data_IF_372308896904
#
_entry.id   IF_372308896904
#
_cell.length_a   1.000
_cell.length_b   1.000
_cell.length_c   1.000
_cell.angle_alpha   90.00
_cell.angle_beta   90.00
_cell.angle_gamma   90.00
#
_symmetry.space_group_name_H-M   'P 1'
#
loop_
_entity.id
_entity.type
_entity.pdbx_description
1 polymer ?
#
# COMPACT_ATOMS: atom_id res chain seq x y z
N UNK A 1 -66.70 -47.84 -61.52
CA UNK A 1 -65.72 -48.26 -61.99
C UNK A 1 -64.62 -47.83 -60.50
N UNK A 2 -63.57 -48.09 -60.17
CA UNK A 2 -62.40 -47.72 -59.11
C UNK A 2 -61.84 -46.84 -59.30
N UNK A 3 -61.89 -45.61 -58.55
CA UNK A 3 -61.03 -44.55 -58.79
C UNK A 3 -60.48 -43.57 -57.50
N UNK A 4 -59.55 -44.56 -57.00
CA UNK A 4 -58.90 -44.62 -55.74
C UNK A 4 -57.56 -44.66 -55.68
N UNK A 5 -56.67 -44.60 -56.74
CA UNK A 5 -55.13 -45.13 -56.95
C UNK A 5 -54.34 -43.94 -56.80
N UNK A 6 -55.03 -43.17 -58.03
CA UNK A 6 -54.34 -41.05 -58.27
C UNK A 6 -53.72 -40.46 -57.43
N UNK A 7 -54.29 -40.57 -56.16
CA UNK A 7 -53.96 -39.61 -55.23
C UNK A 7 -52.80 -39.92 -54.17
N UNK A 8 -52.18 -41.03 -54.35
CA UNK A 8 -51.47 -41.43 -53.56
C UNK A 8 -50.22 -41.25 -53.79
N UNK A 9 -49.56 -41.35 -55.11
CA UNK A 9 -48.43 -40.55 -55.64
C UNK A 9 -48.00 -39.20 -55.47
N UNK A 10 -48.75 -38.32 -55.58
CA UNK A 10 -48.67 -36.90 -55.35
C UNK A 10 -48.49 -36.88 -53.79
N UNK A 11 -49.25 -37.53 -52.83
CA UNK A 11 -49.26 -37.46 -51.83
C UNK A 11 -47.87 -37.93 -51.01
N UNK A 12 -47.21 -39.14 -51.72
CA UNK A 12 -46.01 -39.45 -51.23
C UNK A 12 -44.81 -38.70 -51.68
N UNK A 13 -44.92 -37.93 -52.90
CA UNK A 13 -43.86 -36.53 -52.89
C UNK A 13 -43.76 -35.78 -51.97
N UNK A 14 -45.16 -35.14 -51.73
CA UNK A 14 -45.36 -34.03 -50.91
C UNK A 14 -44.82 -34.89 -49.53
N UNK A 15 -44.81 -35.82 -48.83
CA UNK A 15 -44.81 -36.29 -47.93
C UNK A 15 -42.80 -36.30 -47.73
N UNK A 16 -42.37 -36.66 -49.16
CA UNK A 16 -40.81 -37.06 -49.24
C UNK A 16 -40.44 -35.82 -49.41
N UNK A 17 -41.06 -34.50 -49.83
CA UNK A 17 -40.67 -33.27 -49.77
C UNK A 17 -40.69 -32.46 -48.33
N UNK A 18 -41.79 -32.82 -47.50
CA UNK A 18 -41.80 -32.71 -46.38
C UNK A 18 -40.78 -33.30 -45.41
N UNK A 19 -40.20 -34.22 -45.59
CA UNK A 19 -39.33 -34.72 -44.63
C UNK A 19 -37.62 -34.49 -45.12
N UNK A 20 -37.65 -34.31 -46.95
CA UNK A 20 -36.74 -33.07 -46.76
C UNK A 20 -36.55 -32.10 -46.37
N UNK A 21 -37.35 -30.94 -46.14
CA UNK A 21 -37.58 -29.41 -45.77
C UNK A 21 -37.34 -29.93 -44.31
N UNK A 22 -37.62 -30.81 -43.38
CA UNK A 22 -37.53 -30.73 -41.86
C UNK A 22 -36.11 -31.00 -41.88
N UNK A 23 -35.36 -32.51 -42.61
CA UNK A 23 -34.28 -32.66 -42.12
C UNK A 23 -33.04 -31.27 -42.87
N UNK A 24 -33.76 -30.36 -43.27
CA UNK A 24 -33.25 -29.28 -44.00
C UNK A 24 -33.14 -28.08 -42.62
N UNK A 25 -34.02 -27.97 -42.15
CA UNK A 25 -34.56 -27.15 -41.14
C UNK A 25 -33.69 -27.85 -40.05
N UNK A 26 -33.78 -28.90 -39.42
CA UNK A 26 -33.32 -29.61 -38.34
C UNK A 26 -32.00 -29.43 -38.24
N UNK A 27 -30.93 -29.74 -39.45
CA UNK A 27 -29.97 -29.36 -39.60
C UNK A 27 -29.32 -27.65 -39.16
N UNK A 28 -29.94 -26.88 -39.84
CA UNK A 28 -29.60 -25.68 -39.21
C UNK A 28 -29.87 -25.05 -38.10
N UNK A 29 -31.13 -25.64 -37.82
CA UNK A 29 -31.19 -25.47 -36.26
C UNK A 29 -30.27 -25.58 -35.39
N UNK A 30 -29.99 -26.94 -35.36
CA UNK A 30 -28.41 -27.76 -35.19
C UNK A 30 -27.01 -26.90 -34.46
N UNK A 31 -26.95 -25.96 -36.22
CA UNK A 31 -25.74 -25.28 -36.71
C UNK A 31 -25.97 -24.18 -35.90
N UNK A 32 -27.18 -23.25 -35.95
CA UNK A 32 -27.30 -21.96 -35.22
C UNK A 32 -26.97 -22.93 -33.52
N UNK A 33 -27.32 -23.10 -32.73
CA UNK A 33 -28.10 -23.88 -31.52
C UNK A 33 -25.91 -24.12 -31.31
N UNK A 34 -25.59 -24.97 -31.84
CA UNK A 34 -23.76 -25.33 -31.68
C UNK A 34 -23.08 -23.76 -31.71
N UNK A 35 -23.10 -23.07 -32.50
CA UNK A 35 -22.94 -21.88 -32.80
C UNK A 35 -23.22 -20.59 -31.36
N UNK A 36 -24.61 -20.70 -30.59
CA UNK A 36 -24.99 -20.21 -29.92
C UNK A 36 -24.21 -20.41 -28.50
N UNK A 37 -24.34 -22.18 -28.51
CA UNK A 37 -23.39 -22.33 -27.40
C UNK A 37 -21.85 -22.30 -26.72
N UNK A 38 -21.53 -22.36 -28.45
CA UNK A 38 -19.34 -21.39 -28.84
C UNK A 38 -19.68 -20.48 -28.17
N UNK A 39 -20.60 -19.43 -28.55
CA UNK A 39 -20.64 -17.90 -27.97
C UNK A 39 -20.41 -17.55 -26.67
N UNK A 40 -21.27 -18.27 -26.05
CA UNK A 40 -21.80 -17.94 -24.76
C UNK A 40 -20.80 -18.98 -23.94
N UNK A 41 -19.85 -20.04 -24.30
CA UNK A 41 -18.93 -20.45 -23.82
C UNK A 41 -17.58 -19.82 -24.21
N UNK A 42 -17.48 -19.34 -24.86
CA UNK A 42 -16.41 -18.04 -25.22
C UNK A 42 -16.17 -17.11 -24.43
N UNK A 43 -17.85 -15.98 -23.99
CA UNK A 43 -18.02 -15.06 -23.47
C UNK A 43 -17.85 -15.71 -22.01
N UNK A 44 -18.08 -16.21 -21.43
CA UNK A 44 -17.71 -16.91 -20.16
C UNK A 44 -16.49 -17.26 -19.52
N UNK A 45 -15.30 -17.85 -20.47
CA UNK A 45 -14.38 -18.17 -20.43
C UNK A 45 -13.42 -16.93 -20.56
N UNK A 46 -13.93 -15.77 -21.41
CA UNK A 46 -12.73 -14.49 -21.35
C UNK A 46 -13.15 -13.65 -20.16
N UNK A 47 -14.50 -13.61 -19.46
CA UNK A 47 -14.87 -13.00 -18.65
C UNK A 47 -14.05 -13.42 -16.88
N UNK A 48 -14.07 -15.36 -17.33
CA UNK A 48 -13.38 -15.73 -16.15
C UNK A 48 -12.10 -15.23 -15.94
N UNK A 49 -11.67 -15.67 -17.13
CA UNK A 49 -9.93 -15.33 -17.25
C UNK A 49 -9.54 -13.92 -17.16
N UNK A 50 -10.29 -12.80 -17.49
CA UNK A 50 -10.51 -11.11 -17.28
C UNK A 50 -10.91 -11.10 -15.40
N UNK A 51 -11.98 -11.73 -14.97
CA UNK A 51 -11.68 -12.24 -13.37
C UNK A 51 -10.57 -12.52 -12.66
N UNK A 52 -9.96 -13.05 -12.93
CA UNK A 52 -8.65 -14.10 -12.57
C UNK A 52 -7.44 -13.35 -12.61
N UNK A 53 -7.60 -12.29 -13.65
CA UNK A 53 -6.25 -11.23 -13.71
C UNK A 53 -6.76 -9.65 -12.89
N UNK A 54 -7.70 -9.46 -13.13
CA UNK A 54 -7.99 -8.27 -12.51
C UNK A 54 -7.67 -8.40 -11.01
N UNK A 55 -8.69 -10.00 -10.36
CA UNK A 55 -7.59 -10.12 -9.09
C UNK A 55 -6.62 -10.42 -8.39
N UNK A 56 -5.82 -10.43 -9.33
CA UNK A 56 -4.06 -10.71 -9.51
C UNK A 56 -3.40 -8.92 -9.38
N UNK A 57 -4.10 -8.32 -10.44
CA UNK A 57 -3.30 -6.70 -10.47
C UNK A 57 -3.99 -6.18 -8.58
N UNK A 58 -5.28 -6.28 -8.44
CA UNK A 58 -5.81 -6.07 -7.29
C UNK A 58 -4.84 -6.74 -6.54
N UNK A 59 -4.61 -7.72 -6.09
CA UNK A 59 -3.92 -8.35 -4.90
C UNK A 59 -2.99 -7.33 -4.76
N UNK A 60 -1.97 -7.26 -6.25
CA UNK A 60 -1.07 -6.73 -6.52
C UNK A 60 -0.64 -5.48 -5.98
N UNK A 61 -1.96 -4.85 -6.07
CA UNK A 61 -2.11 -2.85 -5.64
C UNK A 61 -2.35 -2.83 -4.20
N UNK A 62 -3.03 -3.87 -3.52
CA UNK A 62 -2.97 -3.98 -1.85
C UNK A 62 -1.57 -4.22 -1.37
N UNK A 63 -0.88 -5.25 -2.01
CA UNK A 63 0.74 -5.20 -1.52
C UNK A 63 1.45 -3.75 -1.78
N UNK A 64 1.18 -3.14 -2.80
CA UNK A 64 1.59 -2.10 -3.09
C UNK A 64 1.47 -0.66 -1.50
N UNK A 65 0.28 -0.83 -1.65
CA UNK A 65 -0.39 -0.28 -0.72
C UNK A 65 -0.21 -0.62 0.14
N UNK A 66 -0.17 -1.79 0.96
CA UNK A 66 0.96 -2.35 2.48
C UNK A 66 2.11 -1.64 2.97
N UNK A 67 2.40 -1.73 1.45
CA UNK A 67 4.05 -1.49 1.79
C UNK A 67 4.16 0.10 2.22
N UNK A 68 3.16 1.05 1.27
CA UNK A 68 3.27 2.50 1.72
C UNK A 68 3.29 2.36 2.99
N UNK A 69 1.92 1.72 3.69
CA UNK A 69 1.50 2.36 4.92
C UNK A 69 2.46 1.64 5.88
N UNK A 70 3.43 0.94 5.87
CA UNK A 70 4.58 0.17 6.34
C UNK A 70 5.69 1.08 6.79
N UNK A 71 5.95 1.91 5.77
CA UNK A 71 6.54 3.12 5.73
C UNK A 71 6.20 4.24 5.94
N UNK A 72 4.87 4.69 6.24
CA UNK A 72 4.70 5.96 7.42
C UNK A 72 4.59 5.41 8.84
N UNK A 73 4.23 4.11 8.61
CA UNK A 73 4.20 3.44 10.10
C UNK A 73 5.81 3.43 11.06
N UNK A 74 7.16 3.06 10.16
CA UNK A 74 8.18 3.42 10.35
C UNK A 74 8.67 4.95 10.73
N UNK A 75 8.00 5.31 10.39
CA UNK A 75 8.39 7.00 10.21
C UNK A 75 7.71 7.40 11.75
N UNK A 76 6.79 6.80 11.55
CA UNK A 76 5.84 6.89 12.79
C UNK A 76 6.72 6.34 14.40
N UNK A 77 7.17 5.17 14.01
CA UNK A 77 8.22 4.72 14.94
C UNK A 77 9.36 5.23 15.67
N UNK A 78 9.97 5.41 14.77
CA UNK A 78 11.20 6.25 14.53
C UNK A 78 11.26 7.57 15.26
N UNK A 79 9.80 8.21 15.09
CA UNK A 79 9.51 9.71 15.85
C UNK A 79 9.19 9.23 16.81
N UNK A 80 8.08 8.39 17.40
CA UNK A 80 8.08 8.20 18.93
C UNK A 80 9.67 7.89 19.54
N UNK A 81 10.76 7.24 19.01
CA UNK A 81 11.91 6.39 19.39
C UNK A 81 12.83 7.51 20.15
N UNK A 82 12.30 8.83 19.16
CA UNK A 82 13.09 10.01 19.20
C UNK A 82 13.08 11.30 20.38
N UNK A 83 11.20 10.83 20.47
CA UNK A 83 10.61 11.85 21.42
C UNK A 83 10.65 11.10 22.75
N UNK A 84 10.75 9.67 22.77
CA UNK A 84 11.34 9.03 24.09
C UNK A 84 12.93 9.40 24.52
N UNK A 85 13.68 9.50 23.47
CA UNK A 85 15.02 9.99 24.25
C UNK A 85 14.96 11.21 24.46
N UNK A 86 14.16 12.17 23.82
CA UNK A 86 14.20 13.54 24.30
C UNK A 86 13.90 13.44 25.95
N UNK A 87 12.78 13.12 25.91
CA UNK A 87 11.88 12.98 27.24
C UNK A 87 13.08 12.30 28.71
N UNK A 88 13.73 10.94 28.19
CA UNK A 88 14.58 10.61 29.20
C UNK A 88 15.86 11.21 29.09
N UNK A 89 16.18 12.42 28.04
CA UNK A 89 17.78 13.29 28.92
C UNK A 89 16.98 13.91 28.95
N UNK A 90 15.78 14.59 29.11
CA UNK A 90 15.67 15.86 30.02
C UNK A 90 15.29 15.39 31.47
N UNK A 91 14.17 13.91 31.95
CA UNK A 91 14.36 13.46 33.06
C UNK A 91 15.46 13.28 33.56
N UNK A 92 17.14 12.84 32.96
CA UNK A 92 18.18 13.14 33.87
C UNK A 92 18.31 14.37 33.77
N UNK A 93 18.33 15.63 33.57
CA UNK A 93 18.79 16.78 33.19
C UNK A 93 18.12 17.66 34.71
N UNK A 94 16.85 17.26 34.85
CA UNK A 94 16.12 17.46 35.95
C UNK A 94 16.45 17.18 37.08
N UNK A 95 16.50 15.47 37.26
CA UNK A 95 17.22 14.97 38.13
C UNK A 95 18.57 16.01 38.96
N UNK A 96 19.27 16.36 37.59
CA UNK A 96 20.75 16.50 38.29
C UNK A 96 19.96 18.15 38.61
N UNK A 97 18.86 18.56 38.34
CA UNK A 97 18.51 20.12 38.73
C UNK A 97 19.52 21.19 37.70
N UNK A 98 19.50 20.64 36.52
CA UNK A 98 20.61 21.68 35.85
C UNK A 98 19.60 21.47 34.16
N UNK A 99 19.48 22.55 33.71
CA UNK A 99 19.27 23.38 34.42
C UNK A 99 17.70 23.37 35.51
N UNK A 100 17.74 24.06 36.69
CA UNK A 100 16.77 24.19 37.47
C UNK A 100 15.26 24.07 37.53
N UNK A 101 13.99 23.68 37.05
CA UNK A 101 13.20 23.68 36.32
C UNK A 101 12.47 25.45 36.73
N UNK A 102 12.76 25.54 37.96
CA UNK A 102 12.30 27.41 38.38
C UNK A 102 12.93 28.12 37.31
N UNK A 103 14.19 27.62 36.90
CA UNK A 103 15.16 28.91 36.25
C UNK A 103 14.33 28.65 34.81
N UNK A 104 13.76 27.68 34.04
CA UNK A 104 13.04 27.33 33.14
C UNK A 104 11.87 28.27 33.25
N UNK A 105 10.89 27.48 33.70
CA UNK A 105 9.75 28.64 34.57
C UNK A 105 9.85 30.05 34.41
N UNK A 106 10.89 30.58 35.17
CA UNK A 106 10.86 31.77 35.13
C UNK A 106 11.66 32.32 33.78
N UNK A 107 12.16 31.92 33.05
CA UNK A 107 12.40 32.59 31.79
C UNK A 107 11.88 32.02 30.51
N UNK A 108 11.16 30.90 30.73
CA UNK A 108 10.12 30.84 29.40
C UNK A 108 8.61 30.08 29.62
N UNK A 109 8.27 30.65 31.13
CA UNK A 109 7.08 30.24 31.57
C UNK A 109 6.61 28.80 32.03
N UNK A 110 5.47 29.07 33.07
CA UNK A 110 5.00 27.73 33.67
C UNK A 110 4.93 26.59 33.17
N UNK A 111 3.94 26.67 32.10
CA UNK A 111 4.41 26.08 31.11
C UNK A 111 5.44 24.81 30.37
N UNK A 112 6.33 25.60 30.45
CA UNK A 112 7.93 24.63 30.26
C UNK A 112 8.48 24.15 31.58
N UNK A 113 8.44 24.63 32.77
CA UNK A 113 8.97 24.23 33.58
C UNK A 113 7.92 22.57 34.19
N UNK A 114 6.44 22.86 33.57
CA UNK A 114 5.48 21.79 34.00
C UNK A 114 6.20 20.36 33.10
N UNK A 115 6.19 21.00 31.89
CA UNK A 115 6.68 19.94 30.79
C UNK A 115 7.84 19.44 31.21
N UNK A 116 9.06 20.18 31.56
CA UNK A 116 10.39 19.90 31.86
C UNK A 116 10.17 18.66 32.73
N UNK A 117 9.52 19.38 34.45
CA UNK A 117 9.18 18.27 35.44
C UNK A 117 8.66 17.08 34.99
N UNK A 118 7.47 16.82 34.19
CA UNK A 118 6.87 16.03 33.53
C UNK A 118 7.68 14.92 33.05
N UNK A 119 8.88 15.41 32.77
CA UNK A 119 10.13 14.54 31.87
C UNK A 119 10.18 12.96 33.22
N UNK A 120 10.45 13.72 34.47
CA UNK A 120 11.20 12.51 35.83
C UNK A 120 9.84 11.56 35.79
N UNK A 121 8.01 12.01 35.54
CA UNK A 121 7.02 10.86 35.44
C UNK A 121 7.30 10.05 34.54
N UNK A 122 7.89 10.45 33.08
CA UNK A 122 7.94 9.68 32.08
C UNK A 122 8.89 8.53 32.23
N UNK A 123 9.99 8.88 33.11
CA UNK A 123 11.15 8.18 33.27
C UNK A 123 10.96 7.30 34.11
N UNK A 124 10.49 7.39 35.41
CA UNK A 124 9.71 6.38 36.26
C UNK A 124 8.52 5.77 35.88
N UNK A 125 7.75 5.90 34.49
CA UNK A 125 7.45 4.78 34.50
C UNK A 125 7.48 3.54 33.71
N UNK A 126 9.34 3.57 33.97
CA UNK A 126 9.49 2.16 33.46
C UNK A 126 10.24 2.13 31.71
N UNK A 127 10.12 3.20 31.42
CA UNK A 127 10.54 3.03 30.00
C UNK A 127 12.13 3.37 30.19
N UNK A 128 13.03 1.88 30.70
CA UNK A 128 14.28 1.42 30.74
C UNK A 128 14.91 2.21 29.71
N UNK A 129 15.94 2.91 29.72
CA UNK A 129 17.45 3.46 29.16
C UNK A 129 17.68 2.25 27.95
N UNK A 130 17.03 2.39 26.90
CA UNK A 130 17.10 1.85 25.67
C UNK A 130 15.23 1.30 25.19
N UNK A 131 14.43 0.96 26.41
CA UNK A 131 13.24 0.79 25.49
C UNK A 131 12.39 1.42 24.26
N UNK A 132 12.87 2.48 23.85
CA UNK A 132 12.30 3.29 22.68
C UNK A 132 13.25 2.80 21.63
N UNK A 133 14.53 2.52 21.81
CA UNK A 133 15.55 1.45 20.54
C UNK A 133 15.25 0.18 20.69
N UNK A 134 14.84 -0.18 21.43
CA UNK A 134 14.31 -1.59 21.38
C UNK A 134 12.80 -2.05 20.54
N UNK A 135 12.21 -1.08 20.87
CA UNK A 135 11.32 -0.77 19.99
C UNK A 135 11.06 -0.52 18.70
N UNK A 136 12.12 0.08 18.19
CA UNK A 136 12.85 0.91 17.09
C UNK A 136 13.15 -0.65 16.27
N UNK A 137 14.14 -1.09 16.88
CA UNK A 137 14.38 -2.30 16.46
C UNK A 137 13.76 -3.68 16.60
N UNK A 138 12.94 -3.83 17.24
CA UNK A 138 11.76 -4.95 17.14
C UNK A 138 10.69 -4.47 15.84
N UNK A 139 10.29 -3.29 15.52
CA UNK A 139 9.79 -2.48 14.08
C UNK A 139 10.33 -3.07 13.25
N UNK A 140 11.94 -2.29 13.24
CA UNK A 140 12.79 -3.00 11.73
C UNK A 140 12.76 -4.42 11.40
N UNK A 141 12.94 -5.41 12.42
CA UNK A 141 13.13 -6.66 12.25
C UNK A 141 11.73 -7.41 12.14
N UNK A 142 10.95 -6.75 12.46
CA UNK A 142 9.55 -7.07 12.06
C UNK A 142 9.02 -6.50 10.17
N UNK A 143 9.39 -5.50 10.27
CA UNK A 143 9.32 -5.09 8.76
C UNK A 143 10.07 -5.74 7.73
N UNK A 144 11.59 -6.30 7.97
CA UNK A 144 11.93 -6.91 7.51
C UNK A 144 11.62 -8.06 6.60
N UNK A 145 10.94 -8.97 7.99
CA UNK A 145 10.06 -10.11 8.00
C UNK A 145 8.81 -10.08 7.05
N UNK A 146 7.90 -8.72 7.21
CA UNK A 146 6.94 -7.97 6.24
C UNK A 146 7.72 -8.28 5.08
N UNK A 147 8.29 -7.22 4.68
CA UNK A 147 8.86 -6.84 3.39
C UNK A 147 9.22 -8.35 2.57
N UNK A 148 9.93 -9.42 2.98
CA UNK A 148 9.66 -10.39 3.04
C UNK A 148 8.68 -11.37 2.21
N UNK A 149 8.23 -11.38 2.88
CA UNK A 149 6.45 -12.27 3.06
C UNK A 149 5.88 -11.41 1.85
N UNK A 150 5.64 -10.28 1.53
CA UNK A 150 5.63 -9.49 0.90
C UNK A 150 5.75 -9.70 -0.91
N UNK A 151 7.34 -9.31 -0.53
CA UNK A 151 8.44 -9.71 -1.97
C UNK A 151 7.59 -11.26 -2.47
N UNK A 152 8.03 -12.17 -1.74
CA UNK A 152 7.46 -13.78 -1.73
C UNK A 152 6.55 -13.88 -2.47
N UNK A 153 5.54 -13.27 -1.59
CA UNK A 153 4.23 -13.31 -1.91
C UNK A 153 3.80 -12.72 -3.71
N UNK A 154 4.11 -11.32 -3.75
CA UNK A 154 4.21 -10.56 -5.33
C UNK A 154 5.14 -11.64 -6.10
N UNK A 155 5.92 -12.09 -5.64
CA UNK A 155 6.71 -13.05 -6.95
C UNK A 155 6.01 -14.24 -6.92
N UNK A 156 5.78 -14.98 -6.25
CA UNK A 156 4.91 -15.79 -6.84
C UNK A 156 3.04 -15.36 -7.47
N UNK A 157 2.44 -14.59 -6.85
CA UNK A 157 0.82 -13.98 -7.93
C UNK A 157 1.21 -13.67 -8.65
N UNK A 158 2.75 -12.82 -9.08
CA UNK A 158 2.75 -12.85 -10.89
C UNK A 158 3.94 -14.26 -11.48
N UNK A 159 4.24 -14.65 -10.98
CA UNK A 159 4.45 -16.06 -11.42
C UNK A 159 3.55 -16.71 -11.89
N UNK A 160 2.27 -17.21 -10.73
CA UNK A 160 1.83 -18.01 -11.06
C UNK A 160 0.28 -17.20 -11.99
N UNK A 161 0.33 -16.03 -12.08
CA UNK A 161 -0.79 -15.16 -12.99
C UNK A 161 -1.76 -16.08 -14.19
N UNK A 162 -0.15 -15.94 -15.04
CA UNK A 162 -0.37 -16.49 -16.64
C UNK A 162 -1.42 -17.87 -16.42
N UNK A 163 -0.52 -18.54 -15.48
CA UNK A 163 -0.83 -20.10 -15.49
C UNK A 163 -2.79 -20.24 -14.64
N UNK A 164 -2.68 -19.52 -13.65
CA UNK A 164 -3.77 -19.34 -12.98
C UNK A 164 -5.49 -19.03 -13.71
N UNK A 165 -5.07 -17.66 -15.07
CA UNK A 165 -5.78 -17.80 -15.73
C UNK A 165 -6.34 -18.80 -16.74
N UNK A 166 -4.86 -19.31 -16.92
CA UNK A 166 -5.86 -20.36 -18.24
C UNK A 166 -6.38 -21.54 -17.39
N UNK A 167 -5.73 -21.80 -16.55
CA UNK A 167 -6.44 -22.94 -15.67
C UNK A 167 -8.24 -22.95 -15.36
N UNK A 168 -8.28 -21.67 -14.98
CA UNK A 168 -9.56 -20.63 -15.26
C UNK A 168 -10.45 -21.12 -16.22
N UNK A 169 -9.54 -20.61 -17.24
CA UNK A 169 -10.42 -20.87 -18.50
C UNK A 169 -10.88 -22.20 -19.20
N UNK A 170 -9.68 -23.43 -18.73
CA UNK A 170 -9.96 -24.25 -18.77
C UNK A 170 -11.32 -25.23 -18.28
N UNK A 171 -11.28 -24.72 -17.37
CA UNK A 171 -12.47 -25.09 -16.17
C UNK A 171 -13.73 -25.13 -16.34
N UNK A 172 -13.51 -24.06 -16.96
CA UNK A 172 -14.89 -22.92 -18.03
C UNK A 172 -15.15 -23.86 -19.07
N UNK A 173 -14.39 -24.11 -19.89
CA UNK A 173 -14.76 -24.82 -21.10
C UNK A 173 -14.65 -26.21 -20.61
N UNK A 174 -14.67 -27.06 -19.60
CA UNK A 174 -14.44 -28.03 -19.67
C UNK A 174 -15.87 -28.16 -18.44
N UNK A 175 -16.47 -27.17 -18.11
CA UNK A 175 -18.09 -26.84 -17.36
C UNK A 175 -18.81 -27.01 -18.46
N UNK A 176 -18.82 -26.34 -19.19
CA UNK A 176 -19.92 -26.24 -20.88
C UNK A 176 -19.99 -27.15 -21.90
N UNK A 177 -18.63 -28.25 -21.96
CA UNK A 177 -18.41 -29.19 -22.40
C UNK A 177 -18.18 -30.50 -22.10
N UNK A 178 -19.73 -30.64 -21.29
CA UNK A 178 -19.29 -31.89 -20.62
C UNK A 178 -19.53 -33.30 -22.00
N UNK A 179 -18.66 -33.89 -21.53
CA UNK A 179 -18.24 -35.05 -22.63
C UNK A 179 -19.69 -35.91 -23.01
N UNK A 180 -20.67 -35.82 -22.52
CA UNK A 180 -21.77 -36.44 -22.36
C UNK A 180 -23.08 -35.61 -22.85
N UNK A 181 -23.54 -35.22 -24.30
CA UNK A 181 -24.57 -35.35 -24.75
C UNK A 181 -24.41 -35.32 -26.61
N UNK A 182 -24.38 -37.17 -26.90
CA UNK A 182 -24.72 -37.42 -28.27
C UNK A 182 -23.92 -36.27 -29.38
N UNK A 183 -22.61 -35.86 -29.25
CA UNK A 183 -21.90 -35.46 -30.27
C UNK A 183 -21.90 -36.53 -31.88
N UNK A 184 -22.51 -36.03 -32.59
CA UNK A 184 -22.26 -36.92 -33.86
C UNK A 184 -20.89 -36.40 -34.55
N UNK A 185 -20.53 -35.71 -34.03
CA UNK A 185 -18.91 -35.01 -34.68
C UNK A 185 -18.11 -35.72 -33.59
N UNK A 186 -16.87 -36.08 -34.07
CA UNK A 186 -15.99 -36.77 -33.34
C UNK A 186 -14.92 -35.29 -32.32
N UNK A 187 -15.36 -35.16 -31.30
CA UNK A 187 -14.59 -35.47 -30.04
C UNK A 187 -13.64 -34.08 -30.03
N UNK A 188 -13.33 -33.24 -30.30
CA UNK A 188 -12.49 -32.49 -29.86
C UNK A 188 -13.24 -31.12 -28.86
N UNK A 189 -12.78 -30.89 -28.18
CA UNK A 189 -12.88 -29.56 -27.55
C UNK A 189 -12.48 -28.23 -28.23
N UNK A 190 -13.24 -27.16 -28.29
CA UNK A 190 -13.10 -25.66 -29.76
C UNK A 190 -11.73 -25.93 -29.27
N UNK A 191 -10.45 -25.42 -30.00
CA UNK A 191 -9.09 -25.01 -29.91
C UNK A 191 -9.16 -23.14 -29.47
N UNK A 192 -8.24 -23.29 -28.42
CA UNK A 192 -8.30 -21.58 -27.69
C UNK A 192 -7.62 -20.55 -27.77
N UNK A 193 -7.19 -19.97 -28.54
CA UNK A 193 -5.97 -19.23 -28.91
C UNK A 193 -6.17 -18.10 -28.43
N UNK A 194 -4.95 -17.04 -27.33
CA UNK A 194 -4.91 -16.13 -27.14
C UNK A 194 -4.43 -14.85 -28.52
N UNK A 195 -5.65 -14.15 -29.07
CA UNK A 195 -4.56 -13.15 -30.15
C UNK A 195 -3.58 -12.03 -29.61
N UNK A 196 -3.91 -11.78 -27.94
CA UNK A 196 -3.46 -10.91 -27.59
C UNK A 196 -2.81 -10.96 -25.73
N UNK A 197 -1.72 -11.60 -25.92
CA UNK A 197 -1.40 -11.38 -24.08
C UNK A 197 -0.15 -10.58 -23.53
N UNK A 198 -0.55 -9.16 -23.28
CA UNK A 198 0.58 -8.10 -23.00
C UNK A 198 0.53 -8.25 -21.29
N UNK A 199 0.42 -9.29 -20.35
CA UNK A 199 0.41 -9.30 -19.04
C UNK A 199 1.75 -9.02 -18.83
N UNK A 200 2.51 -9.07 -19.56
CA UNK A 200 4.23 -9.07 -18.78
C UNK A 200 4.61 -8.00 -19.13
N UNK A 201 4.16 -6.93 -19.65
CA UNK A 201 4.00 -5.22 -19.37
C UNK A 201 3.23 -4.84 -18.99
N UNK A 202 2.39 -5.43 -17.91
CA UNK A 202 1.33 -4.66 -16.98
C UNK A 202 2.02 -4.38 -15.91
N UNK A 203 2.88 -4.93 -15.69
CA UNK A 203 3.61 -4.52 -14.43
C UNK A 203 5.00 -4.72 -14.10
N UNK A 204 5.30 -2.96 -14.15
CA UNK A 204 6.68 -2.57 -13.81
C UNK A 204 7.66 -2.62 -12.67
N UNK A 205 8.85 -2.91 -12.48
CA UNK A 205 9.27 -2.72 -11.14
C UNK A 205 9.61 -1.08 -10.79
N UNK A 206 9.24 -0.68 -9.48
CA UNK A 206 9.96 0.44 -9.20
C UNK A 206 10.21 0.28 -7.82
N UNK A 207 11.19 1.35 -7.75
CA UNK A 207 11.82 1.96 -6.35
C UNK A 207 11.72 3.09 -5.98
N UNK A 208 11.14 3.40 -4.85
CA UNK A 208 10.34 4.78 -4.27
C UNK A 208 11.61 5.50 -4.23
N UNK A 209 13.03 5.32 -4.09
CA UNK A 209 14.34 6.00 -4.17
C UNK A 209 15.06 6.46 -5.66
N UNK A 210 14.37 5.87 -6.70
CA UNK A 210 14.39 6.17 -8.01
C UNK A 210 13.61 6.61 -8.80
N UNK A 211 12.09 7.00 -8.10
CA UNK A 211 10.85 7.84 -8.74
C UNK A 211 10.40 8.69 -8.25
N UNK A 212 10.34 9.69 -8.04
CA UNK A 212 10.20 10.89 -7.69
C UNK A 212 8.23 11.26 -7.44
N UNK A 213 7.66 10.23 -8.18
CA UNK A 213 6.19 10.41 -8.36
C UNK A 213 5.84 9.19 -6.66
N UNK A 214 6.54 8.35 -6.38
CA UNK A 214 6.68 7.59 -5.32
C UNK A 214 6.81 7.89 -4.02
N UNK A 215 8.26 9.18 -4.15
CA UNK A 215 8.16 9.99 -3.14
C UNK A 215 7.36 11.16 -2.74
N UNK A 216 7.03 11.28 -3.64
CA UNK A 216 6.14 12.50 -3.52
C UNK A 216 5.14 12.40 -3.25
N UNK A 217 4.30 11.03 -3.74
CA UNK A 217 3.10 10.47 -2.53
C UNK A 217 3.47 9.74 -1.11
N UNK A 218 4.86 9.40 -0.86
CA UNK A 218 5.01 8.88 0.70
C UNK A 218 5.87 10.38 1.54
N UNK A 219 5.84 11.36 1.00
CA UNK A 219 5.41 12.97 1.15
C UNK A 219 4.33 13.20 1.76
N UNK A 220 3.41 13.04 0.61
CA UNK A 220 2.09 13.60 0.93
C UNK A 220 0.93 12.27 1.85
N UNK A 221 1.39 11.63 2.12
CA UNK A 221 0.81 10.22 2.77
C UNK A 221 1.77 10.67 3.95
N UNK A 222 3.18 11.16 4.61
CA UNK A 222 3.19 11.84 5.72
C UNK A 222 2.45 13.15 5.95
N UNK A 223 2.43 14.11 5.39
CA UNK A 223 1.88 15.56 5.58
C UNK A 223 0.66 15.31 5.89
N UNK A 224 -0.13 14.37 6.17
CA UNK A 224 -1.46 14.08 6.93
C UNK A 224 -1.43 13.84 8.34
N UNK A 225 -0.64 13.35 8.78
CA UNK A 225 0.28 13.12 10.23
C UNK A 225 0.98 14.01 10.69
N UNK A 226 -0.16 15.02 11.74
CA UNK A 226 0.77 16.01 12.00
C UNK A 226 1.76 15.51 13.05
N UNK A 227 1.78 14.62 13.66
CA UNK A 227 3.16 14.18 14.29
C UNK A 227 4.27 13.98 13.64
N UNK A 228 4.31 13.96 12.45
CA UNK A 228 4.96 13.75 11.16
C UNK A 228 5.71 14.71 10.98
N UNK A 229 5.49 15.95 10.90
CA UNK A 229 5.61 17.30 10.60
C UNK A 229 6.94 18.16 11.76
N UNK A 230 8.10 18.64 10.91
CA UNK A 230 8.52 19.17 11.54
C UNK A 230 8.38 19.80 13.18
N UNK A 231 8.91 19.88 14.03
CA UNK A 231 8.55 20.03 15.37
C UNK A 231 9.62 21.21 16.00
N UNK A 232 9.96 22.01 14.87
CA UNK A 232 10.83 23.44 15.51
C UNK A 232 10.09 23.99 15.99
N UNK A 233 10.15 24.28 17.20
CA UNK A 233 9.45 26.00 17.84
C UNK A 233 10.73 25.92 18.84
N UNK A 234 10.52 27.74 18.69
CA UNK A 234 11.29 28.58 19.85
C UNK A 234 10.78 29.36 20.66
N UNK A 235 11.07 28.78 22.09
CA UNK A 235 10.47 29.90 23.32
C UNK A 235 11.70 31.09 23.58
N UNK A 236 11.18 32.39 23.64
CA UNK A 236 11.64 33.42 24.42
C UNK A 236 11.16 33.94 25.36
N UNK A 237 12.15 34.33 26.21
CA UNK A 237 12.32 34.94 27.77
C UNK A 237 11.48 36.33 26.93
N UNK A 238 10.52 36.88 27.89
CA UNK A 238 9.72 38.33 27.67
C UNK A 238 10.48 39.67 27.54
N UNK A 239 12.00 39.47 28.82
CA UNK A 239 12.36 40.88 29.15
C UNK A 239 13.95 40.42 28.13
N UNK A 240 14.07 41.94 28.61
CA UNK A 240 15.64 41.88 27.73
C UNK A 240 17.14 41.85 28.63
N UNK A 241 17.80 41.10 28.57
CA UNK A 241 18.35 39.90 29.05
C UNK A 241 19.81 41.01 28.83
N UNK A 242 20.51 41.52 27.60
CA UNK A 242 21.69 41.77 27.98
C UNK A 242 21.59 43.34 27.10
N UNK A 243 21.90 44.71 28.10
CA UNK A 243 21.89 45.66 27.51
C UNK A 243 22.31 46.16 26.15
N UNK A 244 23.61 45.66 25.40
CA UNK A 244 24.06 45.22 24.27
C UNK A 244 23.58 44.97 23.56
N UNK A 245 22.40 43.96 23.52
CA UNK A 245 21.32 43.53 22.83
C UNK A 245 20.29 43.17 22.80
N UNK A 246 19.53 44.41 22.93
CA UNK A 246 17.98 44.83 23.38
C UNK A 246 17.49 44.08 22.45
N UNK A 247 17.25 43.60 21.69
CA UNK A 247 16.39 42.68 20.88
C UNK A 247 16.66 41.27 20.78
N UNK A 248 17.77 40.42 21.30
CA UNK A 248 17.93 39.26 21.55
C UNK A 248 17.85 38.77 22.89
N UNK A 249 16.90 37.58 23.01
CA UNK A 249 16.88 37.20 24.30
C UNK A 249 17.43 35.48 24.66
N UNK A 250 17.07 35.25 25.93
CA UNK A 250 17.20 33.56 26.27
C UNK A 250 16.52 32.81 25.08
N UNK A 251 16.90 31.54 24.67
CA UNK A 251 16.38 31.03 23.66
C UNK A 251 16.24 29.34 24.11
N UNK A 252 15.09 28.76 24.73
CA UNK A 252 14.99 27.48 24.53
C UNK A 252 14.40 26.47 23.08
N UNK A 253 15.22 26.17 21.93
CA UNK A 253 15.40 25.53 20.76
C UNK A 253 14.54 24.52 20.88
N UNK A 254 13.02 23.95 20.42
CA UNK A 254 13.31 22.59 20.12
C UNK A 254 13.73 22.76 18.80
N UNK A 255 14.39 21.29 18.38
CA UNK A 255 15.15 20.99 17.26
C UNK A 255 14.18 19.77 16.81
N UNK A 256 13.19 19.50 16.15
CA UNK A 256 12.33 17.60 15.64
C UNK A 256 12.37 17.46 14.42
N UNK A 257 12.61 16.66 14.04
CA UNK A 257 11.89 16.59 12.83
C UNK A 257 12.19 14.97 12.23
N UNK A 258 11.29 14.50 11.08
CA UNK A 258 11.22 13.33 11.28
C UNK A 258 11.53 13.07 9.25
N UNK A 259 12.46 12.00 9.02
CA UNK A 259 12.56 12.46 7.74
C UNK A 259 13.34 11.03 7.12
N UNK A 260 13.18 10.71 5.73
CA UNK A 260 13.48 9.47 4.90
C UNK A 260 14.74 10.44 4.55
N UNK A 261 16.16 9.12 4.67
CA UNK A 261 17.42 9.55 3.94
C UNK A 261 17.72 9.03 2.96
N UNK A 262 18.45 9.44 2.21
CA UNK A 262 18.93 8.96 0.95
C UNK A 262 18.83 7.29 0.68
N UNK A 263 19.26 6.99 1.92
CA UNK A 263 19.45 5.55 1.47
C UNK A 263 18.01 4.45 1.69
N UNK A 264 17.19 5.37 1.95
CA UNK A 264 15.00 4.80 1.97
C UNK A 264 15.15 4.38 3.30
N UNK A 265 15.43 5.26 4.20
CA UNK A 265 15.95 4.74 6.05
C UNK A 265 14.79 5.74 6.73
N UNK A 266 14.47 5.91 7.19
CA UNK A 266 13.63 6.95 8.09
C UNK A 266 14.48 6.82 9.32
N UNK A 267 14.35 8.06 9.70
CA UNK A 267 15.15 8.92 10.93
C UNK A 267 14.61 9.66 11.56
N UNK A 268 14.41 9.51 12.65
CA UNK A 268 13.76 11.13 13.60
C UNK A 268 15.02 11.55 14.69
N UNK A 269 15.44 12.66 15.03
CA UNK A 269 15.75 13.30 15.87
C UNK A 269 14.42 14.26 16.59
N UNK A 270 14.77 14.37 17.72
CA UNK A 270 14.28 15.22 18.33
C UNK A 270 15.35 15.77 19.76
N UNK A 271 15.45 17.30 19.97
CA UNK A 271 16.48 17.65 20.72
C UNK A 271 15.92 19.17 21.52
N UNK A 272 16.24 19.24 22.87
CA UNK A 272 15.68 20.40 23.20
C UNK A 272 16.95 21.07 23.79
N UNK A 273 17.37 22.34 23.53
CA UNK A 273 18.77 23.14 24.00
C UNK A 273 18.17 24.82 24.58
N UNK A 274 19.22 24.70 25.88
CA UNK A 274 18.68 26.04 26.53
C UNK A 274 19.77 27.23 26.09
N UNK A 275 19.71 27.80 25.05
CA UNK A 275 20.64 28.83 24.38
C UNK A 275 20.74 29.88 25.14
N UNK A 276 21.75 30.61 26.14
CA UNK A 276 21.75 31.18 26.94
C UNK A 276 22.85 32.80 26.10
N UNK A 277 21.91 33.61 26.19
CA UNK A 277 22.37 34.88 25.54
C UNK A 277 23.76 35.39 26.77
N UNK A 278 24.78 35.77 25.93
CA UNK A 278 25.64 35.82 26.43
C UNK A 278 26.15 37.25 25.59
N UNK A 279 27.42 37.98 26.28
CA UNK A 279 27.60 38.96 25.71
C UNK A 279 29.65 39.34 25.87
N UNK A 280 30.14 39.78 25.14
CA UNK A 280 31.45 40.10 25.09
C UNK A 280 32.05 41.55 24.58
N UNK A 281 33.03 42.30 24.93
CA UNK A 281 33.42 43.15 24.32
C UNK A 281 33.97 42.98 22.88
N UNK A 282 34.41 41.89 22.64
CA UNK A 282 35.42 41.25 21.22
C UNK A 282 34.26 40.72 20.39
N UNK A 283 33.34 40.14 20.50
CA UNK A 283 32.61 38.92 19.69
C UNK A 283 31.19 39.73 19.58
N UNK A 284 30.79 40.71 20.55
CA UNK A 284 29.08 40.39 20.67
C UNK A 284 28.17 39.96 21.43
N UNK A 285 27.02 39.78 20.93
CA UNK A 285 26.34 38.97 21.65
C UNK A 285 26.14 37.70 21.05
N UNK A 286 25.95 36.29 21.55
CA UNK A 286 26.22 35.03 20.98
C UNK A 286 25.27 34.18 22.10
N UNK A 287 25.44 33.37 21.55
CA UNK A 287 24.33 32.15 22.11
C UNK A 287 25.59 31.07 23.12
N UNK A 288 25.63 30.54 24.46
CA UNK A 288 26.31 29.73 24.97
C UNK A 288 25.13 28.25 25.28
#
# INVERSE_FOLDING_TARGET
MRQSGQALVPGMLLLAAGVLVWVYFYNGSQVIAARGRLTHTADAMAYSAALVQARTLNFHAYINRTQLAHQVAMAHVVTLAAWARLGSTQARQVGRGNPPATLIGMMFGPAHAVAYRSSRAAAAGGTADGAPADLAQAYGTHERAVHEILSRSRQQLLATARSSRDSALQAVLAANHPVNVEQRWPGELPAVQWLTDDWHDAVRPFSALRDPGVLGLLGDMQRQYGFLHPRDHTARNTWAVQRRCPIKRHELRHRGRTQLDETGRWQAHDTQSYHALRSNRWIGCYYC
#
